data_IF_909463046244
#
_entry.id   IF_909463046244
#
_cell.length_a   1.000
_cell.length_b   1.000
_cell.length_c   1.000
_cell.angle_alpha   90.00
_cell.angle_beta   90.00
_cell.angle_gamma   90.00
#
_symmetry.space_group_name_H-M   'P 1'
#
loop_
_entity.id
_entity.type
_entity.pdbx_description
1 polymer ?
#
# COMPACT_ATOMS: atom_id res chain seq x y z
N UNK A 1 13.23 18.46 -14.72
CA UNK A 1 13.56 17.83 -14.09
C UNK A 1 13.93 16.52 -14.64
N UNK A 2 14.52 16.28 -14.71
CA UNK A 2 14.75 14.52 -15.50
C UNK A 2 14.17 14.14 -14.13
N UNK A 3 13.44 13.25 -15.48
CA UNK A 3 12.18 11.45 -14.65
C UNK A 3 13.10 9.99 -14.86
N UNK A 4 14.04 9.94 -14.79
CA UNK A 4 14.98 9.16 -15.26
C UNK A 4 15.68 7.98 -13.69
N UNK A 5 14.95 8.95 -12.81
CA UNK A 5 15.47 8.25 -11.35
C UNK A 5 14.19 7.45 -10.52
N UNK A 6 13.20 7.15 -11.08
CA UNK A 6 11.89 5.98 -10.89
C UNK A 6 11.46 5.34 -11.80
N UNK A 7 11.24 3.84 -11.61
CA UNK A 7 10.99 2.95 -12.49
C UNK A 7 9.30 3.26 -12.13
N UNK A 8 8.58 3.37 -13.44
CA UNK A 8 7.37 2.92 -13.17
C UNK A 8 6.83 1.47 -12.95
N UNK A 9 6.03 1.48 -12.14
CA UNK A 9 5.34 0.46 -11.27
C UNK A 9 3.71 0.38 -11.86
N UNK A 10 3.18 -0.96 -12.60
CA UNK A 10 1.73 -1.18 -12.77
C UNK A 10 0.80 -1.69 -11.48
N UNK A 11 1.50 -2.21 -10.57
CA UNK A 11 1.47 -2.63 -9.20
C UNK A 11 0.66 -2.11 -8.49
N UNK A 12 -0.48 -2.83 -7.89
CA UNK A 12 -1.32 -1.60 -6.86
C UNK A 12 -1.32 -0.93 -6.22
N UNK A 13 -0.47 -1.29 -5.38
CA UNK A 13 0.47 -0.87 -4.54
C UNK A 13 2.05 -0.88 -4.75
N UNK A 14 2.96 0.13 -4.70
CA UNK A 14 4.31 -0.39 -4.74
C UNK A 14 5.15 0.02 -3.77
N UNK A 15 6.28 -0.60 -3.05
CA UNK A 15 7.21 0.05 -2.06
C UNK A 15 8.55 -0.11 -2.36
N UNK A 16 9.14 0.91 -2.20
CA UNK A 16 10.43 0.89 -2.91
C UNK A 16 11.30 1.28 -1.27
N UNK A 17 11.67 0.58 -0.29
CA UNK A 17 12.13 1.06 0.81
C UNK A 17 10.91 1.85 1.53
N UNK A 18 11.20 3.00 1.42
CA UNK A 18 10.65 4.00 2.93
C UNK A 18 9.47 4.75 1.83
N UNK A 19 9.46 4.85 0.49
CA UNK A 19 8.78 5.12 -0.51
C UNK A 19 7.61 4.21 -0.94
N UNK A 20 6.05 4.57 -0.69
CA UNK A 20 4.97 4.01 -1.27
C UNK A 20 4.31 4.92 -1.72
N UNK A 21 3.38 4.14 -2.80
CA UNK A 21 3.25 4.43 -3.49
C UNK A 21 1.94 3.95 -4.03
N UNK A 22 0.71 4.31 -4.29
CA UNK A 22 -0.48 3.29 -4.99
C UNK A 22 -1.13 3.97 -6.32
N UNK A 23 -2.16 3.45 -6.82
CA UNK A 23 -2.87 3.99 -8.23
C UNK A 23 -3.80 4.72 -7.28
N UNK A 24 -5.10 5.14 -8.06
CA UNK A 24 -6.48 5.91 -7.66
C UNK A 24 -7.19 5.09 -6.86
N UNK A 25 -8.75 5.01 -7.20
CA UNK A 25 -9.47 5.06 -5.24
C UNK A 25 -10.09 3.17 -5.38
N UNK A 26 -9.30 2.46 -6.59
CA UNK A 26 -9.59 0.94 -6.59
C UNK A 26 -8.56 0.39 -5.31
N UNK A 27 -7.27 1.40 -5.04
CA UNK A 27 -5.79 1.03 -4.17
C UNK A 27 -6.01 0.92 -3.04
N UNK A 28 -6.98 2.40 -2.43
CA UNK A 28 -6.87 3.16 -1.32
C UNK A 28 -6.71 2.10 -0.19
N UNK A 29 -7.98 1.12 0.35
CA UNK A 29 -7.10 -0.16 1.09
C UNK A 29 -6.40 -0.86 0.93
N UNK A 30 -5.88 -1.03 -0.23
CA UNK A 30 -4.40 -1.83 -0.11
C UNK A 30 -3.37 -0.83 0.61
N UNK A 31 -3.58 0.05 0.25
CA UNK A 31 -2.69 1.08 0.28
C UNK A 31 -2.21 1.94 2.14
N UNK A 32 -3.76 1.85 2.60
CA UNK A 32 -3.73 2.13 3.88
C UNK A 32 -3.16 0.87 4.51
N UNK A 33 -3.68 -0.18 4.06
CA UNK A 33 -2.96 -1.81 5.27
C UNK A 33 -1.71 -1.65 5.30
N UNK A 34 -1.23 -1.28 3.91
CA UNK A 34 0.51 -1.31 3.64
C UNK A 34 1.19 -0.55 4.74
N UNK A 35 0.13 0.33 4.55
CA UNK A 35 1.24 1.67 5.94
C UNK A 35 1.37 1.27 7.18
N UNK A 36 -0.32 0.67 7.60
CA UNK A 36 -0.46 -0.07 8.53
C UNK A 36 0.23 -0.91 9.36
N UNK A 37 0.42 -1.70 8.16
CA UNK A 37 1.67 -3.09 8.24
C UNK A 37 2.93 -2.52 8.98
N UNK A 38 3.26 -1.79 8.20
CA UNK A 38 4.51 -0.94 8.41
C UNK A 38 4.67 -0.13 9.06
N UNK A 39 4.44 0.69 9.67
CA UNK A 39 4.14 1.41 11.16
C UNK A 39 3.94 0.46 12.69
N UNK A 40 2.36 -0.32 12.55
CA UNK A 40 1.89 -1.25 13.44
C UNK A 40 2.31 -2.53 13.48
N UNK A 41 2.66 -3.31 12.64
CA UNK A 41 3.00 -4.41 11.97
C UNK A 41 1.36 -5.47 11.94
N UNK A 42 1.86 -6.35 11.09
CA UNK A 42 1.31 -7.18 10.35
C UNK A 42 0.13 -7.32 11.05
N UNK A 43 -0.06 -7.68 12.31
CA UNK A 43 -1.10 -8.35 13.03
C UNK A 43 -2.05 -6.95 13.22
N UNK A 44 -1.45 -6.04 13.31
CA UNK A 44 -2.41 -4.76 13.78
C UNK A 44 -3.46 -4.42 12.70
N UNK A 45 -2.28 -4.59 11.44
CA UNK A 45 -2.93 -4.23 10.30
C UNK A 45 -3.98 -5.62 9.57
N UNK A 46 -4.00 -6.56 10.10
CA UNK A 46 -5.11 -8.06 10.16
C UNK A 46 -6.40 -7.54 10.74
N UNK A 47 -6.20 -7.04 11.64
CA UNK A 47 -6.98 -6.92 12.70
C UNK A 47 -7.79 -5.61 12.21
N UNK A 48 -7.07 -4.55 11.35
CA UNK A 48 -8.21 -3.55 11.17
C UNK A 48 -8.54 -3.94 9.13
N UNK A 49 -7.79 -5.25 8.95
CA UNK A 49 -8.84 -5.87 7.70
C UNK A 49 -9.70 -6.29 7.87
N UNK A 50 -9.85 -7.58 8.99
CA UNK A 50 -10.86 -8.32 9.36
C UNK A 50 -12.32 -7.71 8.86
N UNK A 51 -12.84 -6.63 10.01
CA UNK A 51 -14.01 -5.93 9.93
C UNK A 51 -14.42 -5.29 8.60
N UNK A 52 -13.62 -5.01 7.74
CA UNK A 52 -13.61 -4.11 6.14
C UNK A 52 -14.08 -5.13 4.58
N UNK A 53 -14.62 -6.51 5.48
CA UNK A 53 -15.10 -6.80 4.74
C UNK A 53 -14.33 -7.06 2.95
N UNK A 54 -12.88 -6.65 2.92
CA UNK A 54 -12.26 -7.06 1.63
C UNK A 54 -12.55 -8.26 0.95
N UNK A 55 -12.61 -8.20 -0.05
CA UNK A 55 -12.51 -8.95 -0.96
C UNK A 55 -10.73 -9.95 -0.93
N UNK A 56 -10.65 -11.09 -1.28
CA UNK A 56 -9.40 -11.65 -0.58
C UNK A 56 -9.18 -11.97 -2.49
#
# INVERSE_FOLDING_TARGET
MNWSHYSYSKNCVEQDGLILTSHGPRTNFEFALTIMEGLSGKEVANQVKAPLVLKD
#
